data_IF_372800664171
#
_entry.id   IF_372800664171
#
_cell.length_a   1.000
_cell.length_b   1.000
_cell.length_c   1.000
_cell.angle_alpha   90.00
_cell.angle_beta   90.00
_cell.angle_gamma   90.00
#
_symmetry.space_group_name_H-M   'P 1'
#
loop_
_entity.id
_entity.type
_entity.pdbx_description
1 polymer ?
#
# COMPACT_ATOMS: atom_id res chain seq x y z
N UNK A 1 27.75 24.51 -16.46
CA UNK A 1 27.24 23.56 -15.23
C UNK A 1 26.58 24.62 -14.76
N UNK A 2 24.77 24.08 -15.24
CA UNK A 2 23.41 24.34 -15.13
C UNK A 2 22.91 24.20 -13.55
N UNK A 3 22.59 25.34 -13.04
CA UNK A 3 22.27 25.33 -11.49
C UNK A 3 21.20 24.22 -11.70
N UNK A 4 21.21 23.46 -10.94
CA UNK A 4 20.12 22.46 -9.65
C UNK A 4 19.21 23.35 -9.03
N UNK A 5 18.14 22.85 -10.16
CA UNK A 5 16.92 23.76 -9.53
C UNK A 5 16.38 22.41 -8.53
N UNK A 6 15.85 22.52 -7.39
CA UNK A 6 15.64 21.37 -6.64
C UNK A 6 14.08 21.35 -7.18
N UNK A 7 13.29 20.73 -7.44
CA UNK A 7 12.07 20.43 -8.25
C UNK A 7 10.79 19.95 -6.87
N UNK A 8 10.63 21.50 -6.15
CA UNK A 8 9.71 21.20 -4.96
C UNK A 8 8.48 20.17 -5.72
N UNK A 9 8.46 19.44 -4.83
CA UNK A 9 7.12 18.79 -5.37
C UNK A 9 6.02 19.06 -4.32
N UNK A 10 4.98 19.79 -4.68
CA UNK A 10 4.09 20.17 -3.46
C UNK A 10 3.18 18.73 -2.87
N UNK A 11 4.06 19.16 -1.57
CA UNK A 11 3.22 18.05 -0.83
C UNK A 11 1.43 17.95 -0.78
N UNK A 12 1.01 17.55 -1.98
CA UNK A 12 -0.52 17.45 -1.63
C UNK A 12 -0.85 17.63 -0.27
N UNK A 13 -1.83 18.72 0.27
CA UNK A 13 -2.36 18.52 1.30
C UNK A 13 -3.07 16.93 1.83
N UNK A 14 -2.90 16.63 2.97
CA UNK A 14 -3.17 15.32 3.56
C UNK A 14 -4.71 15.25 2.62
N UNK A 15 -5.24 13.99 1.83
CA UNK A 15 -6.37 13.80 1.61
C UNK A 15 -7.03 14.06 3.07
N UNK A 16 -8.01 14.98 3.23
CA UNK A 16 -8.78 14.60 4.51
C UNK A 16 -9.94 13.52 4.49
N UNK A 17 -8.92 12.56 4.43
CA UNK A 17 -10.05 11.44 4.94
C UNK A 17 -10.93 11.70 6.02
N UNK A 18 -11.90 12.12 6.64
CA UNK A 18 -12.91 11.83 7.63
C UNK A 18 -12.26 11.32 8.23
N UNK A 19 -11.83 11.50 9.72
CA UNK A 19 -11.34 10.63 10.37
C UNK A 19 -12.23 9.48 11.16
N UNK A 20 -12.08 8.47 10.22
CA UNK A 20 -13.47 7.69 10.53
C UNK A 20 -12.51 6.10 11.65
N UNK A 21 -12.85 6.20 12.32
CA UNK A 21 -12.54 5.28 13.02
C UNK A 21 -13.44 3.54 13.29
N UNK A 22 -12.30 2.80 13.09
CA UNK A 22 -13.16 1.36 12.55
C UNK A 22 -12.69 0.34 13.55
N UNK A 23 -13.65 -0.37 13.92
CA UNK A 23 -13.33 -1.25 14.97
C UNK A 23 -13.53 -2.58 14.80
N UNK A 24 -12.44 -3.62 14.09
CA UNK A 24 -12.59 -4.61 14.07
C UNK A 24 -13.01 -5.59 15.16
N UNK A 25 -13.86 -5.98 15.75
CA UNK A 25 -14.46 -6.90 16.72
C UNK A 25 -14.57 -8.91 16.35
N UNK A 26 -14.20 -8.86 17.20
CA UNK A 26 -13.78 -10.83 17.69
C UNK A 26 -13.24 -11.39 16.54
N UNK A 27 -12.19 -10.62 16.22
CA UNK A 27 -11.64 -11.74 14.97
C UNK A 27 -10.31 -12.55 15.51
N UNK A 28 -10.09 -13.35 15.13
CA UNK A 28 -9.11 -14.34 15.17
C UNK A 28 -7.61 -13.63 14.52
N UNK A 29 -6.88 -12.78 15.17
CA UNK A 29 -5.51 -11.92 14.99
C UNK A 29 -4.87 -13.02 15.06
N UNK A 30 -3.99 -12.78 13.70
CA UNK A 30 -2.87 -14.20 14.10
C UNK A 30 -1.18 -12.79 13.02
N UNK A 31 -0.70 -12.46 14.16
CA UNK A 31 0.55 -11.72 13.81
C UNK A 31 1.71 -12.40 14.91
N UNK A 32 3.02 -11.95 14.42
CA UNK A 32 4.07 -12.46 15.30
C UNK A 32 4.86 -13.62 15.68
N UNK A 33 3.77 -14.56 14.99
CA UNK A 33 3.49 -15.73 15.65
C UNK A 33 2.62 -16.25 16.73
N UNK A 34 1.90 -15.46 16.67
CA UNK A 34 0.88 -15.68 17.62
C UNK A 34 -0.62 -15.92 17.03
N UNK A 35 -1.80 -16.18 17.29
CA UNK A 35 -2.80 -16.65 17.11
C UNK A 35 -3.68 -16.78 18.53
N UNK A 36 -4.61 -15.20 18.40
CA UNK A 36 -5.66 -15.16 19.43
C UNK A 36 -6.77 -14.65 19.30
N UNK A 37 -7.84 -14.78 20.03
CA UNK A 37 -9.20 -13.73 19.81
C UNK A 37 -8.90 -12.28 20.04
N UNK A 38 -9.69 -11.66 19.48
CA UNK A 38 -9.09 -9.95 19.88
C UNK A 38 -10.11 -9.22 19.16
N UNK A 39 -9.93 -7.89 19.16
CA UNK A 39 -10.44 -6.64 18.61
C UNK A 39 -9.20 -5.70 18.24
N UNK A 40 -9.56 -5.39 17.07
CA UNK A 40 -8.67 -4.21 16.86
C UNK A 40 -9.39 -3.17 16.27
N UNK A 41 -8.41 -1.73 16.79
CA UNK A 41 -9.30 -0.58 16.53
C UNK A 41 -8.05 0.48 15.29
N UNK A 42 -8.73 0.64 14.35
CA UNK A 42 -8.03 1.46 13.70
C UNK A 42 -8.55 2.95 13.55
N UNK A 43 -7.88 3.84 13.48
CA UNK A 43 -8.09 5.13 13.65
C UNK A 43 -7.05 5.80 12.58
N UNK A 44 -8.10 6.23 11.62
CA UNK A 44 -7.28 6.95 10.18
C UNK A 44 -6.57 5.74 9.74
N UNK A 45 -5.08 6.44 9.43
CA UNK A 45 -4.54 5.48 8.58
C UNK A 45 -3.27 4.24 9.82
N UNK A 46 -3.87 4.12 11.19
CA UNK A 46 -3.16 3.64 11.72
C UNK A 46 -3.75 2.55 12.81
N UNK A 47 -3.09 1.27 13.02
CA UNK A 47 -3.52 0.80 14.10
C UNK A 47 -3.21 1.32 16.03
N UNK A 48 -4.54 1.90 16.03
CA UNK A 48 -4.30 2.61 17.11
C UNK A 48 -4.55 1.79 18.62
N UNK A 49 -4.96 0.81 18.60
CA UNK A 49 -5.27 -0.29 19.81
C UNK A 49 -5.77 -1.81 19.12
N UNK A 50 -4.70 -2.89 19.76
CA UNK A 50 -5.22 -3.97 19.89
C UNK A 50 -5.67 -4.82 21.35
N UNK A 51 -6.92 -5.19 21.20
CA UNK A 51 -7.58 -5.62 22.36
C UNK A 51 -7.46 -7.41 22.22
N UNK A 52 -6.99 -7.77 23.76
CA UNK A 52 -6.84 -9.45 23.66
C UNK A 52 -8.33 -9.67 24.53
N UNK A 53 -8.76 -10.89 24.28
CA UNK A 53 -9.93 -11.73 24.21
C UNK A 53 -10.56 -11.32 26.18
N UNK A 54 -11.98 -11.49 25.78
CA UNK A 54 -12.37 -10.26 26.95
C UNK A 54 -12.45 -9.09 27.33
N UNK A 55 -11.58 -8.64 26.49
CA UNK A 55 -11.55 -6.45 26.89
C UNK A 55 -12.83 -6.72 25.20
N UNK A 56 -13.88 -5.40 26.11
CA UNK A 56 -14.86 -5.19 25.36
C UNK A 56 -14.75 -3.74 24.84
N UNK A 57 -14.19 -3.37 23.33
CA UNK A 57 -13.91 -1.79 23.93
C UNK A 57 -14.77 -1.07 23.19
N UNK A 58 -15.70 0.14 23.90
CA UNK A 58 -16.23 0.78 23.33
C UNK A 58 -15.52 2.22 22.91
N UNK A 59 -15.68 2.07 21.47
CA UNK A 59 -14.87 3.80 20.97
C UNK A 59 -16.43 4.45 19.75
N UNK A 60 -16.85 5.30 20.84
CA UNK A 60 -17.93 6.18 20.12
C UNK A 60 -17.73 6.71 18.87
N UNK A 61 -18.52 6.61 17.71
CA UNK A 61 -18.16 7.09 16.80
C UNK A 61 -17.41 5.89 15.87
N UNK A 62 -17.21 4.79 16.12
CA UNK A 62 -16.69 3.94 15.01
C UNK A 62 -17.54 3.24 14.37
N UNK A 63 -17.20 2.99 13.10
CA UNK A 63 -17.73 1.96 12.52
C UNK A 63 -17.34 0.48 12.78
N UNK A 64 -18.18 -0.44 13.27
CA UNK A 64 -17.95 -1.87 13.65
C UNK A 64 -18.17 -2.89 12.64
N UNK A 65 -17.02 -3.66 12.84
CA UNK A 65 -17.27 -4.77 11.77
C UNK A 65 -16.83 -5.77 12.31
N UNK A 66 -17.93 -6.63 12.60
CA UNK A 66 -18.32 -7.99 12.80
C UNK A 66 -17.40 -8.68 12.34
N UNK A 67 -16.01 -9.92 13.01
CA UNK A 67 -15.66 -10.30 12.32
C UNK A 67 -15.39 -11.85 13.37
N UNK A 68 -16.13 -12.01 13.68
CA UNK A 68 -15.29 -13.27 14.51
C UNK A 68 -16.15 -14.50 13.70
N UNK A 69 -14.94 -15.35 13.93
CA UNK A 69 -14.50 -16.82 12.88
C UNK A 69 -13.65 -16.33 12.19
N UNK A 70 -13.15 -15.13 11.49
CA UNK A 70 -12.51 -14.72 10.52
C UNK A 70 -11.38 -14.96 11.04
N UNK A 71 -9.95 -14.32 10.31
CA UNK A 71 -8.68 -14.30 10.46
C UNK A 71 -8.52 -13.05 9.87
N UNK A 72 -8.20 -11.99 10.81
CA UNK A 72 -7.60 -10.80 10.40
C UNK A 72 -5.38 -11.15 10.95
N UNK A 73 -5.14 -10.89 9.54
CA UNK A 73 -3.69 -10.81 9.66
C UNK A 73 -3.08 -9.31 9.08
N UNK A 74 -1.88 -8.95 9.25
CA UNK A 74 -1.62 -8.10 8.65
C UNK A 74 -1.06 -7.69 7.22
N UNK A 75 -1.87 -6.57 6.29
CA UNK A 75 -1.64 -6.58 4.88
C UNK A 75 -0.22 -7.19 4.37
N UNK A 76 -0.21 -8.06 3.47
CA UNK A 76 0.97 -8.59 3.12
C UNK A 76 1.52 -7.43 1.79
N UNK A 77 3.03 -7.74 2.26
CA UNK A 77 3.73 -7.10 1.39
C UNK A 77 4.52 -7.73 0.14
N UNK A 78 4.39 -7.51 -1.13
CA UNK A 78 4.51 -8.53 -2.44
C UNK A 78 5.85 -7.39 -3.00
N UNK A 79 7.16 -7.78 -3.00
CA UNK A 79 7.90 -7.12 -3.12
C UNK A 79 8.74 -7.63 -4.22
N UNK A 80 7.82 -8.35 -5.13
CA UNK A 80 8.34 -8.52 -6.51
C UNK A 80 7.26 -8.98 -7.51
N UNK A 81 6.84 -7.39 -8.03
CA UNK A 81 5.83 -7.65 -8.97
C UNK A 81 6.11 -7.16 -10.65
N UNK A 82 5.49 -7.35 -11.28
CA UNK A 82 5.10 -7.26 -12.84
C UNK A 82 4.18 -6.52 -13.61
N UNK A 83 3.63 -5.41 -12.69
CA UNK A 83 2.12 -4.69 -13.03
C UNK A 83 2.36 -4.14 -14.58
N UNK A 84 3.60 -4.39 -15.38
CA UNK A 84 3.73 -4.19 -16.74
C UNK A 84 3.46 -2.61 -17.49
N UNK A 85 3.23 -2.14 -16.94
CA UNK A 85 2.90 0.02 -17.18
C UNK A 85 4.22 0.87 -16.57
N UNK A 86 4.84 1.53 -17.61
CA UNK A 86 4.29 1.95 -19.26
C UNK A 86 4.67 0.67 -20.17
N UNK A 87 3.85 0.32 -21.15
CA UNK A 87 4.27 -0.17 -22.32
C UNK A 87 3.21 -1.40 -22.66
N UNK A 88 3.30 -2.19 -21.71
CA UNK A 88 2.64 -3.27 -21.70
C UNK A 88 1.46 -3.46 -20.94
N UNK A 89 0.35 -2.63 -20.98
CA UNK A 89 -0.67 -2.37 -20.51
C UNK A 89 -1.92 -3.30 -20.79
N UNK A 90 -1.75 -3.75 -21.94
CA UNK A 90 -2.78 -4.77 -22.38
C UNK A 90 -2.54 -6.35 -21.39
N UNK A 91 -1.45 -6.27 -21.00
CA UNK A 91 -1.54 -7.71 -19.92
C UNK A 91 -1.60 -7.34 -18.61
N UNK A 92 -1.65 -5.63 -18.28
CA UNK A 92 -1.94 -5.24 -16.68
C UNK A 92 -1.69 -3.45 -16.36
N UNK A 93 -2.25 -2.89 -15.95
CA UNK A 93 -2.06 -1.64 -15.46
C UNK A 93 -1.68 -1.33 -13.67
N UNK A 94 -1.26 -0.26 -13.34
CA UNK A 94 -1.03 -0.28 -12.39
C UNK A 94 -2.30 -0.32 -11.49
N UNK A 95 -3.05 0.59 -12.03
CA UNK A 95 -4.62 0.43 -11.86
C UNK A 95 -5.12 -0.98 -11.39
N UNK A 96 -5.46 -1.50 -12.55
CA UNK A 96 -5.75 -2.83 -12.52
C UNK A 96 -5.41 -4.43 -11.06
N UNK A 97 -4.23 -3.95 -11.48
CA UNK A 97 -3.67 -4.72 -10.56
C UNK A 97 -2.94 -4.73 -9.03
N UNK A 98 -3.31 -3.12 -9.23
CA UNK A 98 -3.09 -2.72 -7.34
C UNK A 98 -4.63 -3.07 -7.33
N UNK A 99 -5.77 -3.41 -7.37
CA UNK A 99 -6.81 -3.79 -7.44
C UNK A 99 -7.22 -5.21 -7.33
N UNK A 100 -6.14 -5.84 -8.10
CA UNK A 100 -6.41 -7.13 -7.85
C UNK A 100 -5.54 -7.85 -6.65
N UNK A 101 -4.25 -7.34 -6.49
CA UNK A 101 -3.38 -6.91 -5.10
C UNK A 101 -4.08 -6.88 -4.11
N UNK A 102 -4.76 -5.95 -3.87
CA UNK A 102 -5.85 -5.56 -2.24
C UNK A 102 -6.87 -6.86 -2.48
N UNK A 103 -7.72 -7.03 -3.45
CA UNK A 103 -8.58 -8.02 -3.14
C UNK A 103 -8.00 -9.67 -2.81
N UNK A 104 -6.84 -9.36 -3.27
CA UNK A 104 -5.65 -10.38 -2.56
C UNK A 104 -4.93 -10.47 -0.97
N UNK A 105 -5.58 -9.58 -0.54
CA UNK A 105 -4.83 -9.06 0.55
C UNK A 105 -3.58 -8.60 0.65
N UNK A 106 -3.19 -8.01 -0.54
CA UNK A 106 -1.60 -7.53 -0.62
C UNK A 106 -1.73 -6.29 -0.34
N UNK A 107 -1.28 -5.45 0.42
CA UNK A 107 -1.94 -4.13 1.06
C UNK A 107 -0.23 -2.88 0.17
N UNK A 108 0.23 -3.89 -0.07
CA UNK A 108 1.88 -2.72 -0.71
C UNK A 108 2.29 -3.96 -1.58
N UNK A 109 2.96 -3.45 -2.95
CA UNK A 109 3.69 -3.61 -3.73
C UNK A 109 5.15 -3.20 -4.52
N UNK A 110 5.76 -3.63 -4.56
CA UNK A 110 7.41 -3.69 -4.94
C UNK A 110 7.51 -3.95 -6.76
N UNK A 111 6.86 -3.06 -7.66
CA UNK A 111 6.94 -3.32 -8.92
C UNK A 111 8.20 -3.28 -9.69
N UNK A 112 9.26 -4.42 -9.98
CA UNK A 112 9.97 -4.59 -11.12
C UNK A 112 10.28 -3.39 -12.22
N UNK A 113 11.86 -2.97 -12.71
CA UNK A 113 11.98 -2.08 -13.48
C UNK A 113 12.01 -2.32 -15.06
N UNK A 114 11.16 -3.63 -15.04
CA UNK A 114 11.60 -4.15 -16.51
C UNK A 114 9.91 -3.87 -17.62
N UNK A 115 9.72 -2.54 -17.65
CA UNK A 115 8.44 -2.01 -18.21
C UNK A 115 9.37 -1.74 -19.80
N UNK A 116 8.43 -0.77 -20.50
CA UNK A 116 8.86 -0.05 -21.78
C UNK A 116 8.20 1.16 -21.81
N UNK A 117 8.86 2.13 -21.69
CA UNK A 117 10.18 1.70 -21.41
C UNK A 117 10.89 1.48 -20.08
N UNK A 118 12.09 0.85 -19.65
CA UNK A 118 12.69 0.01 -18.96
C UNK A 118 12.78 1.12 -17.59
N UNK A 119 12.93 1.31 -16.30
CA UNK A 119 13.28 2.06 -15.31
C UNK A 119 14.33 2.10 -14.71
N UNK A 120 14.96 3.18 -15.87
CA UNK A 120 16.52 3.09 -15.48
C UNK A 120 17.09 4.50 -15.60
N UNK A 121 15.96 5.28 -15.88
CA UNK A 121 16.24 6.51 -15.13
C UNK A 121 15.05 7.24 -14.64
N UNK A 122 15.94 8.12 -13.34
CA UNK A 122 15.02 9.29 -12.73
C UNK A 122 13.95 9.70 -13.65
N UNK A 123 13.28 9.80 -14.46
CA UNK A 123 12.44 10.17 -15.51
C UNK A 123 11.21 9.43 -15.78
N UNK A 124 11.82 7.44 -16.01
CA UNK A 124 10.83 6.81 -15.66
C UNK A 124 10.30 6.25 -14.76
N UNK A 125 11.45 6.61 -13.29
CA UNK A 125 10.91 6.56 -11.94
C UNK A 125 9.50 7.42 -11.70
N UNK A 126 10.03 8.36 -11.89
CA UNK A 126 9.04 9.33 -11.34
C UNK A 126 7.55 9.39 -12.36
N UNK A 127 7.77 8.78 -13.17
CA UNK A 127 6.09 8.66 -14.04
C UNK A 127 5.50 7.41 -13.49
N UNK A 128 6.28 6.74 -12.84
CA UNK A 128 5.79 5.28 -12.53
C UNK A 128 5.04 5.94 -11.08
N UNK A 129 5.82 6.88 -10.15
CA UNK A 129 5.39 7.67 -8.85
C UNK A 129 4.19 7.68 -9.00
N UNK A 130 4.10 9.20 -10.27
CA UNK A 130 2.75 10.03 -10.54
C UNK A 130 1.74 9.35 -10.93
N UNK A 131 2.28 8.08 -11.60
CA UNK A 131 0.99 7.27 -12.33
C UNK A 131 0.40 6.19 -10.88
N UNK A 132 1.17 5.86 -9.91
CA UNK A 132 0.73 5.58 -9.26
C UNK A 132 -0.08 6.39 -8.15
N UNK A 133 0.48 7.12 -7.97
CA UNK A 133 -0.54 8.31 -7.19
C UNK A 133 -1.71 8.64 -7.36
N UNK A 134 -1.76 8.29 -8.68
CA UNK A 134 -3.16 8.52 -9.49
C UNK A 134 -3.85 7.12 -9.61
N UNK A 135 -3.66 6.13 -9.45
CA UNK A 135 -4.49 5.39 -9.79
C UNK A 135 -4.32 3.82 -9.18
N UNK A 136 -3.17 3.92 -7.92
CA UNK A 136 -2.75 2.51 -7.18
C UNK A 136 -3.97 2.38 -6.13
N UNK A 137 -4.82 1.33 -5.96
CA UNK A 137 -5.09 1.09 -4.69
C UNK A 137 -4.39 0.93 -3.16
N UNK A 138 -3.50 0.14 -3.60
CA UNK A 138 -2.89 -0.42 -2.80
C UNK A 138 -0.79 0.90 -2.57
N UNK A 139 0.26 0.55 -1.52
CA UNK A 139 1.15 0.99 -1.23
C UNK A 139 1.51 0.68 -2.21
N UNK A 140 2.44 1.49 -3.13
CA UNK A 140 3.62 0.91 -3.68
C UNK A 140 4.94 1.58 -3.28
N UNK A 141 5.94 1.04 -4.25
CA UNK A 141 7.62 1.33 -4.49
C UNK A 141 7.89 0.73 -6.09
N UNK A 142 8.72 1.53 -6.77
CA UNK A 142 9.12 0.59 -7.80
C UNK A 142 10.54 1.03 -7.54
N UNK A 143 11.35 -0.40 -8.10
CA UNK A 143 12.63 -0.64 -8.50
C UNK A 143 13.44 0.38 -9.22
N UNK A 144 14.68 0.89 -8.89
CA UNK A 144 15.35 1.20 -10.06
C UNK A 144 16.71 0.10 -11.14
N UNK A 145 16.07 0.24 -11.80
CA UNK A 145 17.54 -1.24 -12.79
C UNK A 145 18.38 -0.58 -12.96
N UNK A 146 19.52 -1.18 -13.25
CA UNK A 146 21.06 -1.12 -13.51
C UNK A 146 20.84 -0.81 -15.17
N UNK A 147 21.61 -0.17 -15.20
CA UNK A 147 22.04 -0.41 -17.24
C UNK A 147 23.65 0.00 -17.30
N UNK A 148 23.97 -0.08 -18.39
CA UNK A 148 25.66 0.17 -18.63
C UNK A 148 26.11 2.07 -18.22
N UNK A 149 24.68 2.68 -18.25
CA UNK A 149 25.07 4.61 -18.14
C UNK A 149 24.87 4.71 -17.10
N UNK A 150 24.02 3.70 -16.20
CA UNK A 150 23.49 4.60 -14.27
C UNK A 150 24.47 3.47 -13.53
N UNK A 151 25.39 3.26 -13.49
CA UNK A 151 26.23 2.92 -12.13
C UNK A 151 27.13 3.49 -11.64
N UNK A 152 27.08 4.66 -11.73
CA UNK A 152 27.68 5.89 -11.19
C UNK A 152 27.04 6.37 -9.79
#
# INVERSE_FOLDING_TARGET
MLPYTPLYYPILPPLTIPYMKTLIQDAVIINEGRSFVGSVLIDGAFVAAVYEEGETPRVDGATVINARGQWLLPGVIDDHVHFREPGMTHKGTIASESRAAVAGGVTTFMDMPNTNPKTVTRREWEWKMARAADTSAANYAFYFGGSDDNAD
#
